data_IF_478602892372
#
_entry.id   IF_478602892372
#
_cell.length_a   1.000
_cell.length_b   1.000
_cell.length_c   1.000
_cell.angle_alpha   90.00
_cell.angle_beta   90.00
_cell.angle_gamma   90.00
#
_symmetry.space_group_name_H-M   'P 1'
#
loop_
_entity.id
_entity.type
_entity.pdbx_description
1 polymer ?
#
# COMPACT_ATOMS: atom_id res chain seq x y z
N UNK A 1 26.48 -5.40 12.60
CA UNK A 1 26.24 -5.32 12.34
C UNK A 1 26.10 -4.56 11.83
N UNK A 2 26.02 -4.71 11.77
CA UNK A 2 25.58 -4.00 11.69
C UNK A 2 25.92 -3.33 10.70
N UNK A 3 25.98 -3.21 10.27
CA UNK A 3 26.49 -2.39 8.95
C UNK A 3 25.41 -2.53 8.00
N UNK A 4 25.39 -3.48 7.65
CA UNK A 4 24.40 -4.13 6.18
C UNK A 4 23.28 -3.28 6.63
N UNK A 5 22.49 -2.87 7.86
CA UNK A 5 21.56 -1.84 7.74
C UNK A 5 21.39 -0.42 6.94
N UNK A 6 22.94 -0.09 7.05
CA UNK A 6 23.09 0.99 6.65
C UNK A 6 22.31 1.15 5.20
N UNK A 7 23.03 0.23 4.55
CA UNK A 7 23.00 0.20 2.85
C UNK A 7 21.47 0.22 2.71
N UNK A 8 20.98 -0.77 3.21
CA UNK A 8 19.45 -1.03 3.07
C UNK A 8 18.33 0.07 3.21
N UNK A 9 19.08 0.55 4.81
CA UNK A 9 18.08 1.75 4.89
C UNK A 9 18.02 3.33 3.52
N UNK A 10 19.36 2.96 3.24
CA UNK A 10 20.05 4.18 2.15
C UNK A 10 18.68 3.62 0.85
N UNK A 11 18.91 2.53 0.71
CA UNK A 11 18.15 2.17 -0.85
C UNK A 11 16.49 2.50 -0.35
N UNK A 12 16.48 1.96 0.44
CA UNK A 12 14.89 2.47 1.13
C UNK A 12 14.20 3.90 1.31
N UNK A 13 14.84 4.73 1.37
CA UNK A 13 14.59 5.91 1.09
C UNK A 13 13.97 6.23 0.29
N UNK A 14 15.00 5.81 -0.91
CA UNK A 14 14.79 6.20 -2.39
C UNK A 14 13.61 5.66 -2.85
N UNK A 15 13.53 4.62 -2.45
CA UNK A 15 12.34 3.63 -3.13
C UNK A 15 10.61 3.66 -2.95
N UNK A 16 10.54 4.57 -1.54
CA UNK A 16 9.12 4.09 -1.35
C UNK A 16 8.74 5.91 -1.26
N UNK A 17 7.66 5.62 -1.08
CA UNK A 17 6.80 7.11 -0.58
C UNK A 17 6.07 6.28 0.76
N UNK A 18 5.80 7.53 1.62
CA UNK A 18 5.20 7.72 3.17
C UNK A 18 4.34 8.31 3.36
N UNK A 19 2.87 8.11 4.07
CA UNK A 19 2.21 9.49 4.22
C UNK A 19 1.44 8.48 5.79
N UNK A 20 1.03 9.18 6.72
CA UNK A 20 0.30 9.20 7.77
C UNK A 20 -1.39 9.43 7.25
N UNK A 21 -2.20 8.80 7.96
CA UNK A 21 -3.50 8.94 8.04
C UNK A 21 -3.63 8.61 9.24
N UNK A 22 -5.24 8.61 9.53
CA UNK A 22 -6.01 8.78 10.95
C UNK A 22 -5.55 7.55 10.76
N UNK A 23 -5.71 6.33 10.95
CA UNK A 23 -5.08 4.90 11.82
C UNK A 23 -4.13 4.75 11.12
N UNK A 24 -3.16 5.20 10.81
CA UNK A 24 -1.87 4.60 10.36
C UNK A 24 -1.03 5.28 9.82
N UNK A 25 -0.57 4.87 8.82
CA UNK A 25 1.00 4.96 7.66
C UNK A 25 0.78 4.01 6.44
N UNK A 26 1.05 4.91 5.62
CA UNK A 26 0.75 3.82 4.51
C UNK A 26 2.04 4.19 3.67
N UNK A 27 2.82 2.84 3.26
CA UNK A 27 3.71 3.09 2.15
C UNK A 27 3.70 2.73 1.40
N UNK A 28 4.48 3.03 0.05
CA UNK A 28 4.21 2.83 -1.52
C UNK A 28 5.90 2.29 -1.74
N UNK A 29 5.62 1.17 -2.39
CA UNK A 29 7.07 1.21 -2.97
C UNK A 29 7.11 0.67 -4.90
N UNK A 30 8.01 1.40 -5.05
CA UNK A 30 8.24 1.06 -6.63
C UNK A 30 8.08 -0.38 -7.12
N UNK A 31 7.58 -0.74 -8.12
CA UNK A 31 7.37 -2.43 -8.15
C UNK A 31 7.91 -2.47 -9.71
N UNK A 32 8.43 -1.13 -10.47
CA UNK A 32 9.33 -0.86 -11.72
C UNK A 32 8.36 -1.42 -12.69
N UNK A 33 8.77 -1.37 -14.17
CA UNK A 33 8.25 -1.55 -15.27
C UNK A 33 7.05 -2.55 -15.27
N UNK A 34 7.59 -3.83 -14.81
CA UNK A 34 6.70 -5.19 -15.18
C UNK A 34 5.81 -5.29 -13.96
N UNK A 35 5.57 -5.08 -12.77
CA UNK A 35 4.50 -4.97 -11.68
C UNK A 35 4.06 -3.93 -11.47
N UNK A 36 3.45 -4.06 -10.61
CA UNK A 36 2.56 -2.74 -9.64
C UNK A 36 3.56 -2.28 -8.74
N UNK A 37 2.81 -1.02 -8.09
CA UNK A 37 3.38 -0.29 -7.06
C UNK A 37 2.72 -1.64 -5.85
N UNK A 38 3.49 -1.66 -4.90
CA UNK A 38 3.11 -2.49 -3.77
C UNK A 38 3.14 -1.46 -2.58
N UNK A 39 2.79 -2.25 -1.22
CA UNK A 39 3.30 -1.56 -0.32
C UNK A 39 2.40 -1.80 1.09
N UNK A 40 2.02 -1.20 2.34
CA UNK A 40 2.13 -1.70 2.93
C UNK A 40 1.25 -0.62 3.98
N UNK A 41 -0.31 -0.74 4.85
CA UNK A 41 -0.59 0.12 5.61
C UNK A 41 -0.51 -0.41 6.94
N UNK A 42 0.22 -0.03 7.86
CA UNK A 42 0.36 0.16 9.01
C UNK A 42 -0.38 0.75 10.07
N UNK A 43 -1.16 -0.07 10.73
CA UNK A 43 -2.17 0.38 11.77
C UNK A 43 -2.06 0.43 12.86
N UNK A 44 -2.26 1.61 13.57
CA UNK A 44 -1.70 2.21 15.24
C UNK A 44 -2.26 0.90 16.44
N UNK A 45 -2.93 0.14 15.81
CA UNK A 45 -3.35 -0.90 17.12
C UNK A 45 -2.12 -1.93 16.50
N UNK A 46 -1.24 -1.89 15.90
CA UNK A 46 -0.21 -3.08 15.76
C UNK A 46 0.02 -3.29 14.40
N UNK A 47 -1.05 -3.12 13.75
CA UNK A 47 -1.35 -4.66 12.54
C UNK A 47 -0.44 -3.76 11.30
N UNK A 48 -0.44 -4.92 10.36
CA UNK A 48 0.33 -4.63 9.27
C UNK A 48 -0.83 -5.22 8.26
N UNK A 49 -0.93 -4.02 7.07
CA UNK A 49 -1.82 -4.40 5.99
C UNK A 49 -0.92 -4.74 5.06
N UNK A 50 -0.70 -5.90 3.32
CA UNK A 50 0.07 -5.51 2.38
C UNK A 50 -0.84 -5.37 1.71
N UNK A 51 -0.37 -4.61 0.47
CA UNK A 51 -1.27 -3.95 -0.58
C UNK A 51 -1.09 -3.82 -1.60
N UNK A 52 -1.46 -3.34 -3.25
CA UNK A 52 -0.95 -3.39 -4.25
C UNK A 52 -1.24 -2.35 -4.60
N UNK A 53 -0.54 -1.73 -5.36
CA UNK A 53 -1.64 -0.32 -6.01
C UNK A 53 -1.73 -0.95 -7.44
N UNK A 54 -3.02 -0.61 -8.09
CA UNK A 54 -3.46 -1.08 -9.29
C UNK A 54 -3.78 0.15 -10.11
N UNK A 55 -3.01 0.41 -11.23
CA UNK A 55 -3.46 1.47 -11.95
C UNK A 55 -4.37 1.30 -13.01
N UNK A 56 -5.40 2.00 -13.71
CA UNK A 56 -6.78 1.51 -14.80
C UNK A 56 -6.49 3.18 -15.05
N UNK A 57 -7.63 2.96 -16.70
CA UNK A 57 -7.62 4.25 -16.94
C UNK A 57 -8.41 5.42 -16.27
N UNK A 58 -9.26 4.93 -15.00
CA UNK A 58 -9.90 5.54 -14.46
C UNK A 58 -8.76 6.21 -13.28
N UNK A 59 -8.19 5.75 -13.01
CA UNK A 59 -7.14 6.42 -11.78
C UNK A 59 -6.42 4.94 -11.21
N UNK A 60 -6.19 5.29 -9.79
CA UNK A 60 -5.26 3.99 -9.36
C UNK A 60 -6.31 3.92 -7.64
N UNK A 61 -6.39 2.37 -7.75
CA UNK A 61 -6.82 2.23 -6.09
C UNK A 61 -6.12 1.05 -5.53
N UNK A 62 -6.50 1.15 -4.16
CA UNK A 62 -5.39 0.18 -3.54
C UNK A 62 -6.40 -1.45 -3.18
N UNK A 63 -5.24 -2.22 -3.77
CA UNK A 63 -5.92 -3.65 -3.80
C UNK A 63 -5.41 -4.31 -2.41
N UNK A 64 -6.63 -5.06 -1.70
CA UNK A 64 -5.74 -5.52 -0.57
C UNK A 64 -5.95 -7.14 -0.52
N UNK A 65 -5.27 -7.79 -0.07
CA UNK A 65 -5.24 -9.20 -0.11
C UNK A 65 -6.23 -10.50 -0.20
N UNK A 66 -6.63 -10.89 -1.15
CA UNK A 66 -7.44 -11.89 -1.53
C UNK A 66 -6.69 -13.34 -2.16
N UNK A 67 -7.40 -13.72 -1.81
CA UNK A 67 -7.75 -15.28 -2.13
C UNK A 67 -8.79 -15.74 -3.35
N UNK A 68 -8.60 -16.83 -3.72
CA UNK A 68 -9.96 -17.25 -5.04
C UNK A 68 -10.34 -18.68 -4.24
N UNK A 69 -11.50 -18.80 -4.29
CA UNK A 69 -12.54 -19.62 -3.98
C UNK A 69 -12.38 -20.69 -4.66
N UNK A 70 -12.66 -22.01 -4.06
CA UNK A 70 -13.10 -23.09 -5.51
C UNK A 70 -14.37 -22.82 -6.34
N UNK A 71 -14.68 -21.87 -6.45
CA UNK A 71 -16.09 -21.68 -7.29
C UNK A 71 -15.89 -19.92 -8.13
N UNK A 72 -14.26 -19.86 -7.68
CA UNK A 72 -13.45 -19.20 -8.56
C UNK A 72 -13.78 -17.47 -8.37
N UNK A 73 -14.35 -17.46 -6.70
CA UNK A 73 -15.06 -16.11 -6.74
C UNK A 73 -13.66 -15.21 -5.99
N UNK A 74 -13.19 -13.97 -6.20
CA UNK A 74 -11.87 -13.59 -4.96
C UNK A 74 -12.57 -12.85 -4.29
N UNK A 75 -12.03 -13.32 -2.43
CA UNK A 75 -12.24 -12.69 -1.38
C UNK A 75 -11.49 -12.27 -0.67
N UNK A 76 -11.40 -10.97 -0.37
CA UNK A 76 -10.34 -10.41 0.47
C UNK A 76 -9.88 -10.92 1.54
N UNK A 77 -8.93 -11.37 1.91
CA UNK A 77 -8.49 -11.28 3.74
C UNK A 77 -8.35 -10.49 4.26
N UNK A 78 -8.51 -8.94 3.62
CA UNK A 78 -8.21 -7.67 4.64
C UNK A 78 -9.02 -6.68 3.81
N UNK A 79 -9.65 -5.63 4.66
CA UNK A 79 -10.52 -4.49 3.89
C UNK A 79 -10.63 -3.48 4.93
N UNK A 80 -11.33 -2.06 4.30
CA UNK A 80 -11.64 -1.38 5.08
C UNK A 80 -12.65 -0.97 4.74
N UNK A 81 -13.63 -1.28 5.83
CA UNK A 81 -15.47 -1.22 5.55
C UNK A 81 -15.62 0.38 6.07
N UNK A 82 -14.74 1.34 6.79
CA UNK A 82 -15.36 2.45 7.31
C UNK A 82 -14.47 3.47 5.91
N UNK A 83 -16.50 4.29 5.63
CA UNK A 83 -16.09 5.27 4.60
C UNK A 83 -15.44 6.57 4.53
N UNK A 84 -14.84 6.61 6.00
CA UNK A 84 -14.56 7.92 6.18
C UNK A 84 -12.83 7.71 6.12
N UNK A 85 -12.33 6.38 5.98
CA UNK A 85 -11.04 5.93 5.92
C UNK A 85 -10.83 5.64 4.74
N UNK A 86 -11.69 5.01 4.15
CA UNK A 86 -11.50 4.82 2.79
C UNK A 86 -11.23 5.99 2.03
N UNK A 87 -11.79 6.95 1.97
CA UNK A 87 -12.12 8.73 1.00
C UNK A 87 -10.17 9.19 1.70
N UNK A 88 -10.28 8.80 2.49
CA UNK A 88 -8.92 9.63 3.24
C UNK A 88 -7.60 9.11 2.53
N UNK A 89 -7.66 7.38 2.20
CA UNK A 89 -6.94 6.41 2.02
C UNK A 89 -6.88 7.05 0.24
N UNK A 90 -8.29 7.03 -0.27
CA UNK A 90 -7.80 7.61 -1.93
C UNK A 90 -7.30 8.78 -2.15
N UNK A 91 -7.82 9.70 -0.94
CA UNK A 91 -7.28 11.43 -1.31
C UNK A 91 -5.41 11.43 -1.19
N UNK A 92 -5.22 10.35 0.29
CA UNK A 92 -3.96 10.46 0.16
C UNK A 92 -2.77 9.79 -0.78
N UNK A 93 -3.64 8.65 -1.71
CA UNK A 93 -2.84 8.04 -2.90
C UNK A 93 -2.92 8.96 -3.96
N UNK A 94 -3.99 10.16 -3.97
CA UNK A 94 -3.33 11.10 -5.17
C UNK A 94 -2.69 11.59 -4.87
N UNK A 95 -2.46 12.13 -3.58
CA UNK A 95 -1.17 13.54 -3.79
C UNK A 95 0.13 12.45 -3.35
N UNK A 96 -0.18 11.18 -2.86
CA UNK A 96 1.35 10.80 -2.83
C UNK A 96 1.77 10.62 -4.86
N UNK A 97 1.26 10.40 -5.80
CA UNK A 97 1.15 10.31 -6.83
C UNK A 97 1.43 11.31 -7.93
N UNK A 98 1.17 12.44 -7.40
CA UNK A 98 1.12 13.45 -7.91
C UNK A 98 1.97 14.85 -7.67
N UNK A 99 3.18 13.78 -6.72
CA UNK A 99 4.09 14.27 -6.27
C UNK A 99 5.38 14.08 -7.24
#
# INVERSE_FOLDING_TARGET
MANSKKKTEKKTKEDFMERDFSAGTIRIYDGGKKHNDYGSISLDCGFVIYITIVETKKGRFISYPSYKTKKEEYINQAYCFDKAVIEELNDILEEMYDD
#
